data_IF_352465827120
#
_entry.id   IF_352465827120
#
_cell.length_a   1.000
_cell.length_b   1.000
_cell.length_c   1.000
_cell.angle_alpha   90.00
_cell.angle_beta   90.00
_cell.angle_gamma   90.00
#
_symmetry.space_group_name_H-M   'P 1'
#
loop_
_entity.id
_entity.type
_entity.pdbx_description
1 polymer ?
#
# COMPACT_ATOMS: atom_id res chain seq x y z
N UNK A 1 5.30 -13.83 41.33
CA UNK A 1 4.89 -14.42 39.65
C UNK A 1 5.12 -13.70 38.97
N UNK A 2 5.98 -13.32 38.16
CA UNK A 2 6.27 -13.05 36.72
C UNK A 2 5.73 -13.66 35.70
N UNK A 3 4.72 -12.62 35.05
CA UNK A 3 3.69 -13.10 33.73
C UNK A 3 4.69 -13.70 33.06
N UNK A 4 4.59 -14.79 32.37
CA UNK A 4 5.26 -15.69 31.12
C UNK A 4 4.85 -14.52 30.01
N UNK A 5 5.95 -14.13 29.60
CA UNK A 5 5.73 -13.10 28.11
C UNK A 5 5.60 -14.32 27.19
N UNK A 6 3.98 -14.60 26.93
CA UNK A 6 3.87 -15.30 25.64
C UNK A 6 4.31 -14.59 24.17
N UNK A 7 4.84 -14.23 23.91
CA UNK A 7 5.74 -14.15 22.66
C UNK A 7 5.49 -15.71 21.66
N UNK A 8 4.60 -15.23 21.35
CA UNK A 8 3.48 -16.65 20.51
C UNK A 8 4.29 -15.98 18.96
N UNK A 9 5.44 -17.26 18.64
CA UNK A 9 6.55 -17.34 17.83
C UNK A 9 6.20 -16.29 16.11
N UNK A 10 7.62 -15.47 16.19
CA UNK A 10 7.45 -14.32 15.28
C UNK A 10 7.12 -15.03 13.44
N UNK A 11 5.67 -15.26 13.67
CA UNK A 11 5.19 -15.37 11.86
C UNK A 11 6.19 -14.58 11.06
N UNK A 12 6.86 -14.63 10.25
CA UNK A 12 7.48 -14.27 9.15
C UNK A 12 6.35 -13.66 8.22
N UNK A 13 5.59 -12.72 7.95
CA UNK A 13 4.38 -12.77 6.85
C UNK A 13 5.07 -12.05 5.65
N UNK A 14 6.05 -11.68 5.65
CA UNK A 14 6.85 -11.45 4.31
C UNK A 14 7.71 -12.17 3.86
N UNK A 15 7.62 -12.88 2.75
CA UNK A 15 8.49 -14.14 1.80
C UNK A 15 8.84 -14.20 0.35
N UNK A 16 7.83 -13.02 0.01
CA UNK A 16 7.03 -13.42 -1.62
C UNK A 16 6.82 -11.79 -1.60
N UNK A 17 6.26 -11.68 -3.55
CA UNK A 17 6.19 -10.34 -4.11
C UNK A 17 5.01 -9.58 -3.60
N UNK A 18 3.92 -10.72 -3.63
CA UNK A 18 2.02 -10.48 -3.50
C UNK A 18 2.70 -10.20 -1.86
N UNK A 19 3.87 -10.46 -1.24
CA UNK A 19 3.60 -9.76 0.48
C UNK A 19 3.94 -8.18 0.72
N UNK A 20 4.89 -8.18 -0.35
CA UNK A 20 5.75 -6.50 -0.26
C UNK A 20 4.65 -5.83 -1.42
N UNK A 21 3.49 -6.37 -2.06
CA UNK A 21 2.67 -5.25 -2.72
C UNK A 21 1.79 -5.10 -1.62
N UNK A 22 1.15 -5.95 -1.00
CA UNK A 22 0.40 -5.93 0.23
C UNK A 22 1.06 -4.60 1.38
N UNK A 23 2.30 -5.08 1.89
CA UNK A 23 3.06 -3.91 2.82
C UNK A 23 3.20 -2.75 1.98
N UNK A 24 3.23 -2.60 0.50
CA UNK A 24 3.00 -1.26 -0.26
C UNK A 24 1.87 -0.71 -0.01
N UNK A 25 0.83 -1.20 -0.52
CA UNK A 25 -0.55 -1.07 0.03
C UNK A 25 -1.05 -0.61 0.80
N UNK A 26 -0.86 -1.19 1.85
CA UNK A 26 -1.33 -1.65 3.03
C UNK A 26 -0.31 -0.22 4.37
N UNK A 27 0.59 0.13 3.39
CA UNK A 27 1.27 1.33 4.18
C UNK A 27 0.63 2.97 3.45
N UNK A 28 0.37 2.49 2.25
CA UNK A 28 -0.74 3.79 1.87
C UNK A 28 -2.39 3.89 2.25
N UNK A 29 -3.22 3.09 2.15
CA UNK A 29 -4.29 2.82 2.21
C UNK A 29 -4.73 2.29 3.80
N UNK A 30 -4.13 1.46 4.41
CA UNK A 30 -3.97 0.64 5.68
C UNK A 30 -4.84 1.15 6.56
N UNK A 31 -6.20 0.33 6.85
CA UNK A 31 -6.55 0.27 8.60
C UNK A 31 -6.16 -0.29 9.31
N UNK A 32 -5.87 0.15 10.53
CA UNK A 32 -5.81 -0.50 11.62
C UNK A 32 -6.68 0.33 13.10
N UNK A 33 -6.72 -0.34 13.70
CA UNK A 33 -7.65 -0.24 14.82
C UNK A 33 -7.97 -1.19 16.20
N UNK A 34 -6.67 -0.80 17.26
CA UNK A 34 -6.53 -2.01 18.24
C UNK A 34 -6.21 -3.10 17.73
N UNK A 35 -7.09 -4.04 17.16
CA UNK A 35 -6.52 -5.91 17.07
C UNK A 35 -7.01 -5.98 15.13
N UNK A 36 -7.73 -4.83 14.58
CA UNK A 36 -8.21 -4.63 13.07
C UNK A 36 -7.02 -4.38 12.64
N UNK A 37 -6.66 -5.49 11.20
CA UNK A 37 -6.12 -5.32 10.32
C UNK A 37 -6.76 -5.18 9.10
N UNK A 38 -6.73 -3.87 8.08
CA UNK A 38 -7.23 -3.59 7.42
C UNK A 38 -6.84 -2.96 6.23
N UNK A 39 -7.81 -2.69 5.09
CA UNK A 39 -7.59 -2.00 3.86
C UNK A 39 -8.91 -0.98 3.72
N UNK A 40 -9.08 0.23 3.46
CA UNK A 40 -10.17 0.81 3.04
C UNK A 40 -9.67 1.33 1.76
N UNK A 41 -11.08 1.21 0.62
CA UNK A 41 -10.37 1.54 -0.59
C UNK A 41 -12.20 1.36 -1.17
N UNK A 42 -12.01 2.98 -2.46
CA UNK A 42 -12.79 2.76 -3.51
C UNK A 42 -13.00 1.45 -4.67
N UNK A 43 -11.84 0.88 -4.88
CA UNK A 43 -11.28 0.06 -5.36
C UNK A 43 -11.95 -1.54 -5.65
N UNK A 44 -12.68 -1.75 -5.69
CA UNK A 44 -13.13 -3.21 -5.56
C UNK A 44 -11.81 -4.01 -5.63
N UNK A 45 -11.15 -4.30 -6.74
CA UNK A 45 -10.45 -5.12 -7.30
C UNK A 45 -9.25 -4.91 -5.91
N UNK A 46 -8.57 -3.96 -5.19
CA UNK A 46 -8.28 -3.58 -4.52
C UNK A 46 -8.38 -4.22 -2.82
N UNK A 47 -9.22 -3.83 -2.53
CA UNK A 47 -10.92 -4.74 -1.60
C UNK A 47 -10.14 -6.55 -1.89
N UNK A 48 -10.35 -6.77 -3.12
CA UNK A 48 -10.50 -8.06 -3.24
C UNK A 48 -8.75 -9.07 -3.04
N UNK A 49 -8.34 -8.33 -4.04
CA UNK A 49 -6.89 -9.06 -3.80
C UNK A 49 -6.13 -9.01 -2.10
N UNK A 50 -6.63 -7.68 -1.39
CA UNK A 50 -6.40 -7.50 -0.21
C UNK A 50 -6.89 -8.88 0.59
N UNK A 51 -8.25 -8.99 0.35
CA UNK A 51 -8.84 -10.44 0.72
C UNK A 51 -8.01 -11.67 0.78
N UNK A 52 -8.05 -11.67 -0.76
CA UNK A 52 -7.09 -13.29 -0.91
C UNK A 52 -5.94 -13.37 -0.53
N UNK A 53 -5.39 -12.24 0.27
CA UNK A 53 -3.87 -12.35 1.02
C UNK A 53 -4.35 -12.13 2.22
N UNK A 54 -5.55 -11.89 2.74
CA UNK A 54 -5.46 -12.00 4.24
C UNK A 54 -5.80 -13.57 4.97
N UNK A 55 -7.32 -14.38 3.84
CA UNK A 55 -7.35 -15.26 3.88
C UNK A 55 -5.98 -16.51 3.93
N UNK A 56 -5.12 -16.01 2.81
CA UNK A 56 -4.30 -17.17 3.14
C UNK A 56 -3.25 -16.93 4.21
N UNK A 57 -2.99 -16.07 4.96
CA UNK A 57 -2.05 -15.73 5.57
C UNK A 57 -2.39 -15.90 7.06
N UNK A 58 -4.46 -16.09 7.56
CA UNK A 58 -5.00 -16.37 8.45
C UNK A 58 -6.01 -16.73 8.10
N UNK A 59 -6.38 -18.15 7.66
CA UNK A 59 -7.81 -18.97 7.18
C UNK A 59 -8.63 -18.83 8.27
N UNK A 60 -7.96 -18.97 9.30
CA UNK A 60 -9.05 -19.09 10.68
C UNK A 60 -9.26 -18.13 11.16
N UNK A 61 -9.04 -16.92 10.77
CA UNK A 61 -9.77 -15.65 11.04
C UNK A 61 -10.79 -15.00 10.31
N UNK A 62 -12.16 -14.68 10.29
CA UNK A 62 -12.73 -14.44 9.48
C UNK A 62 -12.66 -13.26 8.96
N UNK A 63 -12.61 -12.55 7.65
CA UNK A 63 -13.06 -12.13 7.16
C UNK A 63 -14.19 -10.70 7.39
N UNK A 64 -14.37 -9.43 7.95
CA UNK A 64 -15.46 -8.77 8.04
C UNK A 64 -15.02 -7.90 7.16
N UNK A 65 -16.23 -7.13 6.64
CA UNK A 65 -16.67 -6.23 5.76
C UNK A 65 -17.05 -4.91 6.45
N UNK A 66 -17.16 -3.84 5.42
CA UNK A 66 -17.92 -3.06 6.11
C UNK A 66 -18.09 -1.84 5.06
N UNK A 67 -19.52 -1.54 4.62
CA UNK A 67 -19.79 -0.75 3.29
C UNK A 67 -19.83 0.74 3.81
N UNK A 68 -19.55 1.73 3.60
CA UNK A 68 -19.44 3.09 3.67
C UNK A 68 -20.33 4.10 2.39
N UNK A 69 -21.56 4.30 2.97
CA UNK A 69 -22.05 4.74 1.97
C UNK A 69 -22.06 6.40 1.61
N UNK A 70 -22.16 6.65 0.41
CA UNK A 70 -22.12 8.25 0.63
C UNK A 70 -23.51 8.93 1.04
N UNK A 71 -22.73 10.07 2.24
CA UNK A 71 -23.47 10.45 3.04
C UNK A 71 -23.96 12.02 2.38
N UNK A 72 -25.11 12.31 2.74
CA UNK A 72 -25.58 13.62 2.65
C UNK A 72 -24.42 14.56 2.97
N UNK A 73 -23.60 15.49 2.82
CA UNK A 73 -22.96 16.52 2.94
C UNK A 73 -21.17 15.63 3.60
N UNK A 74 -20.93 14.60 3.06
CA UNK A 74 -19.46 13.89 3.21
C UNK A 74 -19.08 14.10 2.24
N UNK A 75 -17.42 14.79 2.50
CA UNK A 75 -16.51 14.74 1.36
C UNK A 75 -16.32 13.84 0.57
N UNK A 76 -16.64 12.40 1.04
CA UNK A 76 -16.84 11.44 -0.01
C UNK A 76 -17.57 11.40 -1.36
N UNK A 77 -17.31 11.22 -2.62
CA UNK A 77 -17.79 10.80 -3.38
C UNK A 77 -18.38 9.91 -4.27
N UNK A 78 -17.69 8.39 -3.33
CA UNK A 78 -18.24 7.67 -3.91
C UNK A 78 -18.27 6.64 -2.55
N UNK A 79 -18.80 5.25 -2.69
CA UNK A 79 -18.68 4.42 -1.62
C UNK A 79 -17.62 3.98 -1.48
N UNK A 80 -17.07 3.36 -0.29
CA UNK A 80 -15.62 2.77 0.13
C UNK A 80 -16.09 1.55 0.44
N UNK A 81 -15.26 0.47 0.41
CA UNK A 81 -15.45 -0.87 1.07
C UNK A 81 -14.38 -1.01 2.29
N UNK A 82 -14.53 -1.44 3.35
CA UNK A 82 -13.49 -1.38 4.52
C UNK A 82 -13.45 -3.03 5.02
N UNK A 83 -12.21 -3.78 4.34
CA UNK A 83 -12.29 -5.10 4.69
C UNK A 83 -11.24 -5.09 5.64
N UNK A 84 -11.31 -5.88 6.58
CA UNK A 84 -10.35 -6.42 7.85
C UNK A 84 -10.54 -7.91 8.61
N UNK A 85 -10.05 -8.15 9.40
CA UNK A 85 -9.69 -9.22 10.07
C UNK A 85 -9.30 -8.32 11.07
N UNK A 86 -9.84 -9.37 12.75
CA UNK A 86 -8.87 -8.97 13.78
C UNK A 86 -8.36 -9.87 14.50
N UNK A 87 -7.17 -10.04 14.16
CA UNK A 87 -5.65 -10.55 14.61
C UNK A 87 -4.64 -9.51 15.13
N UNK A 88 -4.63 -9.78 16.22
CA UNK A 88 -3.69 -8.47 17.24
C UNK A 88 -2.05 -9.02 16.74
N UNK A 89 -1.43 -10.01 16.38
CA UNK A 89 -0.12 -10.64 16.04
C UNK A 89 0.10 -10.31 14.49
N UNK A 90 -0.46 -10.25 13.70
CA UNK A 90 -0.86 -9.50 12.08
C UNK A 90 -0.96 -7.65 12.58
N UNK A 91 -1.56 -7.05 12.94
CA UNK A 91 -1.49 -5.93 13.06
C UNK A 91 -0.18 -5.10 14.18
N UNK A 92 0.50 -6.10 14.72
CA UNK A 92 1.61 -5.43 15.53
C UNK A 92 2.34 -5.65 14.64
N UNK A 93 2.68 -7.26 13.70
CA UNK A 93 3.55 -7.20 12.78
C UNK A 93 3.67 -5.87 11.86
N UNK A 94 2.79 -5.43 11.28
CA UNK A 94 2.73 -4.65 9.76
C UNK A 94 3.16 -3.14 10.96
N UNK A 95 2.47 -3.10 12.03
CA UNK A 95 3.00 -1.52 12.51
C UNK A 95 4.25 -1.55 12.78
N UNK A 96 4.76 -2.55 13.13
CA UNK A 96 6.28 -1.99 13.28
C UNK A 96 6.56 -1.78 12.03
N UNK A 97 6.55 -1.81 10.67
CA UNK A 97 7.20 -0.76 9.21
C UNK A 97 6.48 0.49 9.26
N UNK A 98 5.33 0.31 9.27
CA UNK A 98 4.47 2.05 9.93
C UNK A 98 5.56 2.64 11.05
N UNK A 99 5.99 2.73 11.71
CA UNK A 99 6.43 3.25 13.18
C UNK A 99 8.06 3.62 13.31
N UNK A 100 8.78 1.99 12.41
CA UNK A 100 10.04 1.97 12.19
C UNK A 100 11.08 3.05 11.44
N UNK A 101 9.77 3.58 10.21
CA UNK A 101 9.91 4.00 9.28
C UNK A 101 11.71 3.70 8.50
N UNK A 102 12.34 3.07 8.76
CA UNK A 102 13.60 2.25 7.77
C UNK A 102 14.17 1.12 8.12
N UNK A 103 12.95 0.43 7.44
CA UNK A 103 13.17 -1.14 7.14
C UNK A 103 13.58 -1.24 5.99
N UNK A 104 13.82 -1.94 5.75
CA UNK A 104 14.72 -2.79 4.14
C UNK A 104 13.52 -3.28 2.95
N UNK A 105 13.78 -2.87 1.88
CA UNK A 105 12.83 -3.94 1.08
C UNK A 105 14.13 -4.86 0.16
N UNK A 106 13.68 -5.92 -0.01
CA UNK A 106 14.41 -6.77 -0.31
C UNK A 106 14.47 -6.38 -2.31
N UNK A 107 15.70 -6.12 -2.71
CA UNK A 107 15.58 -5.86 -3.69
C UNK A 107 14.50 -6.35 -5.20
N UNK A 108 14.76 -7.85 -5.02
CA UNK A 108 13.62 -8.54 -5.90
C UNK A 108 12.02 -8.20 -5.60
N UNK A 109 12.27 -7.29 -4.61
CA UNK A 109 10.82 -7.68 -4.47
C UNK A 109 10.00 -5.90 -4.41
N UNK A 110 11.18 -5.22 -4.67
CA UNK A 110 10.98 -3.46 -4.62
C UNK A 110 10.00 -2.80 -5.61
N UNK A 111 10.03 -3.82 -6.91
CA UNK A 111 8.81 -3.48 -7.65
C UNK A 111 7.64 -3.83 -7.06
N UNK A 112 7.31 -5.13 -6.43
CA UNK A 112 6.01 -4.97 -6.04
C UNK A 112 5.97 -3.84 -4.51
N UNK A 113 7.05 -3.81 -4.37
CA UNK A 113 6.40 -3.03 -3.18
C UNK A 113 5.99 -1.38 -3.32
N UNK A 114 6.73 -1.27 -4.56
CA UNK A 114 6.02 0.38 -5.37
C UNK A 114 4.83 0.35 -5.90
N UNK A 115 4.50 -1.38 -6.30
CA UNK A 115 3.65 -1.45 -7.19
C UNK A 115 2.03 -0.73 -6.11
N UNK A 116 2.40 -1.78 -5.09
CA UNK A 116 1.68 -1.32 -3.89
C UNK A 116 0.94 0.23 -3.17
N UNK A 117 2.43 0.66 -3.45
CA UNK A 117 2.26 2.40 -2.68
C UNK A 117 1.38 3.18 -4.07
N UNK A 118 1.80 2.31 -5.32
CA UNK A 118 1.07 3.93 -6.07
C UNK A 118 -0.51 3.00 -6.32
N UNK A 119 -0.98 1.60 -6.46
CA UNK A 119 -2.06 1.42 -6.55
C UNK A 119 -3.06 1.87 -5.21
N UNK A 120 -2.71 2.27 -3.74
CA UNK A 120 -3.07 2.84 -2.92
C UNK A 120 -3.39 4.40 -3.25
N UNK A 121 -1.80 5.37 -2.96
CA UNK A 121 -1.46 6.45 -3.06
C UNK A 121 -1.43 6.76 -4.08
N UNK A 122 -1.19 6.28 -4.66
CA UNK A 122 -0.28 6.54 -6.45
C UNK A 122 -1.87 7.43 -7.40
N UNK A 123 -1.10 8.51 -7.91
CA UNK A 123 -1.56 8.87 -9.33
C UNK A 123 -1.41 9.14 -10.61
N UNK A 124 -1.90 8.55 -11.66
CA UNK A 124 -1.07 8.79 -13.03
C UNK A 124 -1.71 9.86 -13.89
N UNK A 125 -0.84 10.51 -14.52
CA UNK A 125 -1.15 11.57 -14.92
C UNK A 125 -1.74 10.91 -16.99
N UNK A 126 -2.96 11.23 -16.59
CA UNK A 126 -3.26 10.74 -18.30
C UNK A 126 -2.86 10.97 -19.81
N UNK A 127 -2.34 12.45 -19.18
CA UNK A 127 -1.53 13.54 -19.73
C UNK A 127 0.25 13.10 -19.99
N UNK A 128 0.78 12.48 -19.33
CA UNK A 128 1.50 12.21 -18.57
C UNK A 128 2.92 13.32 -18.62
N UNK A 129 2.59 14.56 -18.53
CA UNK A 129 2.87 15.80 -18.51
C UNK A 129 3.74 15.78 -16.89
N UNK A 130 2.95 14.88 -15.50
CA UNK A 130 3.38 15.01 -14.47
C UNK A 130 4.30 13.68 -14.23
N UNK A 131 3.54 12.55 -15.13
CA UNK A 131 3.94 11.67 -14.62
C UNK A 131 3.41 10.50 -13.60
N UNK A 132 3.91 9.35 -13.16
CA UNK A 132 3.21 8.65 -12.07
C UNK A 132 3.85 9.12 -10.59
N UNK A 133 3.32 9.80 -10.00
CA UNK A 133 3.02 10.37 -8.52
C UNK A 133 2.72 9.62 -7.21
N UNK A 134 3.30 9.53 -6.36
CA UNK A 134 3.02 8.67 -4.93
C UNK A 134 2.68 9.74 -3.99
N UNK A 135 1.39 10.12 -3.08
CA UNK A 135 1.23 10.96 -2.14
C UNK A 135 1.92 10.62 -0.67
N UNK A 136 1.81 11.39 0.13
CA UNK A 136 2.75 10.96 1.45
C UNK A 136 1.84 12.30 2.42
N UNK A 137 1.63 11.97 3.56
CA UNK A 137 0.86 12.64 5.00
C UNK A 137 1.79 12.75 5.63
N UNK A 138 2.82 12.25 5.99
CA UNK A 138 4.20 12.19 6.41
C UNK A 138 5.38 12.52 5.73
N UNK A 139 6.55 13.27 6.19
CA UNK A 139 7.33 13.43 5.42
C UNK A 139 8.66 12.05 5.63
N UNK A 140 8.70 11.48 7.10
CA UNK A 140 9.74 10.37 7.37
C UNK A 140 9.45 9.06 6.19
N UNK A 141 7.84 9.32 5.99
CA UNK A 141 7.58 7.76 5.15
C UNK A 141 8.04 8.36 3.58
N UNK A 142 7.73 9.78 3.03
CA UNK A 142 8.33 10.43 1.81
C UNK A 142 9.73 9.66 1.44
N UNK A 143 10.69 10.17 2.58
CA UNK A 143 12.13 10.23 2.71
C UNK A 143 12.80 8.89 2.64
N UNK A 144 11.99 8.42 3.16
CA UNK A 144 12.36 6.36 3.07
C UNK A 144 12.28 5.86 2.31
N UNK A 145 10.58 6.27 1.20
CA UNK A 145 10.43 5.78 0.22
C UNK A 145 11.69 6.19 -0.58
N UNK A 146 12.09 7.61 -1.10
CA UNK A 146 12.81 7.95 -1.59
C UNK A 146 14.08 7.27 -1.47
N UNK A 147 14.43 7.01 -0.59
CA UNK A 147 15.88 5.95 0.02
C UNK A 147 15.81 4.45 -0.76
N UNK A 148 14.58 3.92 -0.23
CA UNK A 148 14.25 2.53 -1.24
C UNK A 148 14.18 2.70 -2.52
N UNK A 149 13.84 3.73 -3.74
CA UNK A 149 13.97 3.87 -4.91
C UNK A 149 15.05 4.34 -5.07
N UNK A 150 15.94 5.49 -4.90
CA UNK A 150 17.00 5.63 -4.92
C UNK A 150 16.67 7.25 -5.30
N UNK A 151 17.58 8.34 -5.04
CA UNK A 151 17.44 9.65 -4.96
C UNK A 151 17.07 10.07 -6.31
N UNK A 152 17.84 9.43 -7.26
CA UNK A 152 18.24 9.57 -8.93
C UNK A 152 17.20 9.15 -9.68
N UNK A 153 15.89 8.54 -8.73
CA UNK A 153 15.10 7.78 -9.59
C UNK A 153 13.69 9.00 -9.57
N UNK A 154 14.08 9.51 -8.23
CA UNK A 154 12.33 10.29 -8.08
C UNK A 154 13.19 11.54 -7.32
N UNK A 155 11.95 12.30 -7.04
CA UNK A 155 11.84 13.79 -6.77
C UNK A 155 10.60 14.07 -6.29
N UNK A 156 11.35 14.51 -4.61
CA UNK A 156 10.16 14.86 -3.76
C UNK A 156 10.18 16.10 -3.73
N UNK A 157 8.65 16.13 -3.49
CA UNK A 157 8.52 17.77 -2.86
C UNK A 157 7.27 18.04 -1.99
N UNK A 158 7.21 19.49 -1.83
CA UNK A 158 5.89 19.72 -0.39
C UNK A 158 4.84 20.26 -1.12
N UNK A 159 4.03 20.13 -0.97
CA UNK A 159 2.87 21.16 -1.45
C UNK A 159 2.44 21.43 -0.19
N UNK A 160 2.12 22.93 0.10
CA UNK A 160 2.38 23.44 0.91
C UNK A 160 0.77 23.62 1.71
N UNK A 161 -0.26 23.68 0.56
CA UNK A 161 -1.69 23.96 0.32
C UNK A 161 -2.42 22.66 0.93
N UNK A 162 -1.86 21.69 0.37
CA UNK A 162 -2.38 19.87 0.74
C UNK A 162 -1.55 19.46 2.19
N UNK A 163 -0.68 20.13 2.22
CA UNK A 163 -0.10 19.93 3.75
C UNK A 163 0.59 18.31 2.98
N UNK A 164 0.99 18.35 2.23
CA UNK A 164 1.19 16.29 1.77
C UNK A 164 2.59 16.92 1.10
N UNK A 165 3.69 15.38 1.29
CA UNK A 165 4.90 15.43 0.82
C UNK A 165 4.29 14.42 -0.77
N UNK A 166 5.02 14.59 -2.20
CA UNK A 166 4.85 14.08 -3.12
C UNK A 166 6.07 13.51 -3.48
N UNK A 167 6.25 12.05 -3.85
CA UNK A 167 7.14 11.63 -4.56
C UNK A 167 6.91 11.17 -6.20
N UNK A 168 7.47 12.24 -6.86
CA UNK A 168 7.33 11.67 -8.42
C UNK A 168 8.75 10.75 -9.16
N UNK A 169 7.89 9.78 -9.62
CA UNK A 169 8.75 8.50 -10.71
C UNK A 169 9.21 9.80 -11.67
N UNK A 170 10.60 9.75 -11.91
CA UNK A 170 11.46 10.69 -12.96
C UNK A 170 11.51 9.73 -14.19
N UNK A 171 11.27 10.18 -15.26
CA UNK A 171 10.93 10.03 -16.96
C UNK A 171 11.92 8.47 -16.70
N UNK A 172 13.18 8.80 -16.67
CA UNK A 172 13.89 7.55 -17.10
C UNK A 172 13.90 6.54 -16.17
N UNK A 173 13.70 6.43 -15.41
CA UNK A 173 13.29 5.16 -14.24
C UNK A 173 12.01 5.08 -14.38
N UNK A 174 11.14 5.57 -14.55
CA UNK A 174 9.68 5.11 -14.91
C UNK A 174 9.51 4.26 -16.29
N UNK A 175 10.26 4.21 -17.21
CA UNK A 175 10.25 4.28 -18.83
C UNK A 175 10.85 2.49 -18.18
N UNK A 176 12.20 2.84 -17.82
CA UNK A 176 13.00 1.58 -17.62
C UNK A 176 11.72 0.52 -16.54
N UNK A 177 11.19 0.97 -16.00
CA UNK A 177 10.02 -0.11 -14.63
C UNK A 177 8.99 -0.41 -15.30
N UNK A 178 8.26 0.42 -15.66
CA UNK A 178 7.07 0.54 -16.46
C UNK A 178 6.10 -1.01 -16.90
N UNK A 179 6.79 -1.83 -17.59
CA UNK A 179 6.54 -3.18 -17.88
C UNK A 179 6.80 -3.92 -16.82
N UNK A 180 7.91 -3.89 -16.10
CA UNK A 180 7.73 -4.86 -14.44
C UNK A 180 6.94 -4.03 -13.59
N UNK A 181 6.44 -3.18 -13.43
CA UNK A 181 5.29 -3.15 -12.65
C UNK A 181 4.08 -3.80 -12.71
N UNK A 182 3.56 -3.02 -14.17
CA UNK A 182 2.63 -3.73 -14.77
C UNK A 182 2.07 -4.72 -14.06
N UNK A 183 2.92 -5.55 -13.81
CA UNK A 183 2.70 -7.14 -13.57
C UNK A 183 2.00 -7.48 -12.24
N UNK A 184 2.25 -6.55 -11.52
CA UNK A 184 2.08 -6.07 -10.03
C UNK A 184 1.09 -5.35 -9.75
N UNK A 185 1.18 -3.65 -10.34
CA UNK A 185 0.08 -3.04 -10.40
C UNK A 185 -1.71 -2.89 -11.33
N UNK A 186 -2.29 -3.20 -10.39
CA UNK A 186 -3.69 -2.94 -10.94
C UNK A 186 -4.22 -1.87 -11.72
N UNK A 187 -3.80 -0.51 -11.27
CA UNK A 187 -3.21 0.49 -11.70
C UNK A 187 -2.87 0.78 -13.05
N UNK A 188 -1.24 0.40 -13.20
CA UNK A 188 -0.73 0.43 -14.33
C UNK A 188 -0.69 -1.00 -15.22
N UNK A 189 -2.07 -2.07 -15.19
CA UNK A 189 -2.01 -3.15 -15.24
C UNK A 189 -2.09 -2.67 -16.91
N UNK A 190 -2.04 -2.94 -18.43
CA UNK A 190 -2.25 -2.52 -19.77
C UNK A 190 -3.88 -2.44 -19.60
N UNK A 191 -3.99 -1.29 -20.45
CA UNK A 191 -5.96 -1.65 -20.32
C UNK A 191 -6.14 -2.00 -21.19
N UNK A 192 -5.45 -2.69 -22.45
CA UNK A 192 -5.34 -3.35 -23.59
C UNK A 192 -5.04 -4.96 -23.94
N UNK A 193 -6.05 -5.81 -22.67
CA UNK A 193 -6.48 -7.13 -23.06
C UNK A 193 -7.59 -7.12 -22.64
N UNK A 194 -8.93 -6.21 -23.01
CA UNK A 194 -9.98 -6.74 -22.99
C UNK A 194 -10.75 -5.85 -24.20
N UNK A 195 -10.14 -6.52 -25.41
CA UNK A 195 -10.64 -6.08 -26.81
C UNK A 195 -9.73 -7.17 -27.52
N UNK A 196 -10.43 -8.11 -27.79
CA UNK A 196 -10.37 -9.03 -28.68
C UNK A 196 -11.18 -10.42 -28.78
#
# INVERSE_FOLDING_TARGET
>A
MKQKDNTVGSKVYLKSAEDFYILGLWLADGYWWSSSFGLSSTDKKLINRFGCYLKKIAPDHPLKRRIYKIGKNQKRKKEAEHLYINNRAITRFFLLYKKKKNFSVPSRFLLAYLAGRIDGDGSIDRKYRSGIRIAYGDKKDAEHDVLLFGKQNVSLYFYKSAGTWVIYLRKKFREKIISKIAKYSIKLCPVETFSK
#
